data_IF_481961224412
#
_entry.id   IF_481961224412
#
_cell.length_a   1.000
_cell.length_b   1.000
_cell.length_c   1.000
_cell.angle_alpha   90.00
_cell.angle_beta   90.00
_cell.angle_gamma   90.00
#
_symmetry.space_group_name_H-M   'P 1'
#
loop_
_entity.id
_entity.type
_entity.pdbx_description
1 polymer ?
#
# COMPACT_ATOMS: atom_id res chain seq x y z
N UNK A 1 -11.68 1.96 -8.38
CA UNK A 1 -10.97 0.89 -6.98
C UNK A 1 -11.60 0.85 -6.63
N UNK A 2 -12.24 -0.70 -5.98
CA UNK A 2 -13.73 -1.26 -5.33
C UNK A 2 -13.39 -0.90 -3.87
N UNK A 3 -14.10 -0.57 -2.83
CA UNK A 3 -13.88 -0.63 -1.21
C UNK A 3 -13.85 -1.94 -0.75
N UNK A 4 -13.01 -2.29 0.44
CA UNK A 4 -12.58 -3.29 0.98
C UNK A 4 -13.98 -3.87 1.05
N UNK A 5 -14.38 -5.51 1.38
CA UNK A 5 -15.66 -6.01 2.06
C UNK A 5 -15.16 -6.18 3.55
N UNK A 6 -16.68 -6.39 4.15
CA UNK A 6 -15.98 -6.53 5.69
C UNK A 6 -14.97 -7.68 5.79
N UNK A 7 -15.13 -8.72 5.43
CA UNK A 7 -14.61 -9.90 5.62
C UNK A 7 -13.11 -9.73 4.77
N UNK A 8 -12.44 -8.45 3.70
CA UNK A 8 -11.38 -8.63 3.76
C UNK A 8 -10.67 -7.60 4.78
N UNK A 9 -11.49 -6.80 5.56
CA UNK A 9 -11.19 -6.02 6.41
C UNK A 9 -11.07 -6.52 7.35
N UNK A 10 -11.62 -8.04 8.13
CA UNK A 10 -11.50 -8.70 9.04
C UNK A 10 -9.94 -9.43 8.96
N UNK A 11 -10.07 -9.89 7.87
CA UNK A 11 -8.74 -10.63 7.39
C UNK A 11 -7.24 -9.50 7.52
N UNK A 12 -7.52 -8.12 7.09
CA UNK A 12 -6.74 -7.09 7.53
C UNK A 12 -5.90 -6.96 8.57
N UNK A 13 -7.28 -6.83 9.55
CA UNK A 13 -7.00 -6.68 10.80
C UNK A 13 -6.61 -7.86 11.54
N UNK A 14 -7.10 -8.99 11.42
CA UNK A 14 -5.97 -9.89 11.96
C UNK A 14 -5.20 -10.40 11.84
N UNK A 15 -4.39 -10.24 10.50
CA UNK A 15 -3.21 -10.18 9.86
C UNK A 15 -1.98 -8.94 10.43
N UNK A 16 -2.80 -8.05 10.68
CA UNK A 16 -1.88 -6.81 11.35
C UNK A 16 -2.08 -6.74 12.62
N UNK A 17 -3.11 -7.63 13.69
CA UNK A 17 -2.77 -7.93 14.88
C UNK A 17 -1.79 -8.79 15.10
N UNK A 18 -1.98 -9.87 14.04
CA UNK A 18 -0.51 -11.25 14.46
C UNK A 18 0.43 -10.73 13.86
N UNK A 19 0.70 -9.39 13.03
CA UNK A 19 2.33 -8.77 12.68
C UNK A 19 2.27 -8.17 14.17
N UNK A 20 1.77 -7.38 14.23
CA UNK A 20 2.19 -5.98 15.69
C UNK A 20 2.53 -7.08 16.66
N UNK A 21 2.10 -7.81 17.39
CA UNK A 21 2.03 -9.39 18.24
C UNK A 21 3.75 -9.91 17.96
N UNK A 22 3.87 -10.20 16.48
CA UNK A 22 5.09 -11.09 16.74
C UNK A 22 6.23 -9.66 16.60
N UNK A 23 6.30 -8.15 16.05
CA UNK A 23 7.31 -7.16 16.00
C UNK A 23 7.28 -6.99 17.51
N UNK A 24 6.10 -6.80 18.46
CA UNK A 24 6.50 -6.42 19.88
C UNK A 24 7.34 -7.42 20.49
N UNK A 25 6.97 -8.96 20.46
CA UNK A 25 7.70 -9.91 20.98
C UNK A 25 9.34 -9.67 20.20
N UNK A 26 9.81 -9.22 19.20
CA UNK A 26 11.13 -8.93 18.83
C UNK A 26 11.82 -7.66 19.31
N UNK A 27 11.00 -6.65 19.24
CA UNK A 27 11.46 -5.78 20.10
C UNK A 27 11.92 -5.91 21.12
N UNK A 28 10.97 -6.79 22.45
CA UNK A 28 11.49 -6.99 23.30
C UNK A 28 12.87 -8.14 23.18
N UNK A 29 12.95 -8.92 22.55
CA UNK A 29 14.31 -9.80 22.52
C UNK A 29 15.52 -8.76 22.30
N UNK A 30 15.33 -8.04 21.26
CA UNK A 30 16.39 -7.36 20.20
C UNK A 30 17.08 -6.00 21.04
N UNK A 31 15.67 -5.23 21.88
CA UNK A 31 15.72 -3.85 22.49
C UNK A 31 15.71 -2.84 21.81
N UNK A 32 15.92 -3.22 20.35
CA UNK A 32 16.03 -2.07 19.02
C UNK A 32 14.46 -1.49 18.99
N UNK A 33 13.60 -0.17 18.69
CA UNK A 33 12.64 0.48 18.30
C UNK A 33 12.65 -0.59 16.59
N UNK A 34 11.73 -1.16 16.70
CA UNK A 34 10.81 -1.59 15.54
C UNK A 34 9.83 -0.85 15.35
N UNK A 35 8.92 -1.01 14.06
CA UNK A 35 7.78 0.34 13.95
C UNK A 35 6.65 -0.76 13.99
N UNK A 36 5.09 -0.79 14.10
CA UNK A 36 4.10 -1.69 14.07
C UNK A 36 3.42 -1.07 12.80
N UNK A 37 3.10 -2.02 12.04
CA UNK A 37 2.59 -1.95 11.10
C UNK A 37 1.07 -0.89 11.74
N UNK A 38 1.15 0.18 10.69
CA UNK A 38 0.15 0.89 10.42
C UNK A 38 -1.51 0.80 9.42
N UNK A 39 -2.51 1.18 9.73
CA UNK A 39 -3.34 1.12 8.73
C UNK A 39 -4.46 -0.14 8.41
N UNK A 40 -4.60 -0.75 7.26
CA UNK A 40 -5.04 -1.54 7.06
C UNK A 40 -4.15 -1.98 5.60
N UNK A 41 -3.57 -2.52 6.03
CA UNK A 41 -2.54 -3.49 4.94
C UNK A 41 -3.10 -4.32 3.78
N UNK A 42 -2.67 -4.15 2.77
CA UNK A 42 -3.63 -4.23 0.95
C UNK A 42 -2.24 -4.87 0.52
N UNK A 43 -2.33 -5.75 -0.29
CA UNK A 43 -1.57 -5.88 -1.39
C UNK A 43 -2.08 -5.62 -2.85
N UNK A 44 -1.49 -4.84 -3.46
CA UNK A 44 -2.07 -3.98 -4.82
C UNK A 44 -1.21 -4.66 -6.06
N UNK A 45 -1.86 -5.41 -6.85
CA UNK A 45 -1.80 -6.20 -8.37
C UNK A 45 -1.50 -4.96 -9.01
N UNK A 46 -0.31 -4.67 -10.06
CA UNK A 46 -0.44 -3.50 -11.55
C UNK A 46 0.27 -4.67 -12.25
N UNK A 47 0.18 -4.59 -13.80
CA UNK A 47 0.59 -5.63 -14.46
C UNK A 47 1.39 -6.82 -14.09
N UNK A 48 1.13 -7.89 -13.37
CA UNK A 48 1.65 -8.63 -12.71
C UNK A 48 3.01 -8.68 -11.65
N UNK A 49 2.56 -7.38 -10.92
CA UNK A 49 3.72 -6.90 -9.63
C UNK A 49 2.78 -6.59 -8.93
N UNK A 50 3.32 -6.80 -7.72
CA UNK A 50 2.59 -6.45 -6.17
C UNK A 50 3.10 -5.63 -5.44
N UNK A 51 2.15 -4.31 -4.61
CA UNK A 51 3.20 -4.23 -3.81
C UNK A 51 2.15 -3.87 -2.13
N UNK A 52 2.52 -3.80 -1.20
CA UNK A 52 1.66 -3.87 0.16
C UNK A 52 1.98 -2.39 0.43
N UNK A 53 1.00 -1.93 0.74
CA UNK A 53 0.25 -0.85 1.09
C UNK A 53 -0.46 -0.51 2.18
N UNK A 54 -0.77 0.38 2.68
CA UNK A 54 -1.97 1.06 3.46
C UNK A 54 -2.91 1.52 2.72
N UNK A 55 -3.75 0.63 2.86
CA UNK A 55 -5.48 1.22 1.90
C UNK A 55 -6.13 2.14 2.72
N UNK A 56 -5.77 3.05 3.44
CA UNK A 56 -6.92 4.19 4.10
C UNK A 56 -6.40 5.44 3.20
N UNK A 57 -4.19 5.21 3.55
CA UNK A 57 -3.75 6.10 2.88
C UNK A 57 -3.82 5.96 1.08
N UNK A 58 -3.73 4.78 0.39
CA UNK A 58 -4.15 4.66 -0.95
C UNK A 58 -5.65 5.13 -1.07
N UNK A 59 -6.58 4.90 -0.71
CA UNK A 59 -7.81 5.05 -1.21
C UNK A 59 -8.18 6.91 -1.04
N UNK A 60 -7.14 7.73 0.44
CA UNK A 60 -7.44 9.04 0.56
C UNK A 60 -6.74 9.75 -0.71
N UNK A 61 -5.50 9.06 -1.30
CA UNK A 61 -4.47 10.11 -2.56
C UNK A 61 -5.75 9.98 -3.72
N UNK A 62 -6.31 8.38 -4.47
CA UNK A 62 -6.80 8.65 -5.22
C UNK A 62 -8.27 9.15 -5.18
N UNK A 63 -9.15 9.12 -3.85
CA UNK A 63 -9.93 10.41 -3.75
C UNK A 63 -9.60 11.86 -3.94
N UNK A 64 -8.07 12.05 -3.64
CA UNK A 64 -8.07 13.45 -3.69
C UNK A 64 -7.56 13.73 -5.41
N UNK A 65 -7.33 12.52 -6.37
CA UNK A 65 -7.56 12.76 -7.39
C UNK A 65 -8.56 12.70 -8.28
N UNK A 66 -9.70 12.69 -7.84
CA UNK A 66 -11.15 12.66 -8.43
C UNK A 66 -11.07 13.51 -9.51
N UNK A 67 -10.99 14.57 -9.78
CA UNK A 67 -10.86 15.16 -10.76
C UNK A 67 -9.38 15.50 -11.97
N UNK A 68 -8.93 14.89 -11.55
CA UNK A 68 -7.42 14.87 -12.69
C UNK A 68 -7.61 13.41 -13.35
N UNK A 69 -6.63 13.91 -14.55
CA UNK A 69 -6.41 12.40 -14.82
C UNK A 69 -5.44 11.60 -13.79
N UNK A 70 -5.10 10.94 -14.00
CA UNK A 70 -4.18 10.02 -13.57
C UNK A 70 -3.76 8.53 -13.94
N UNK A 71 -2.31 8.04 -13.44
CA UNK A 71 -2.01 6.82 -14.25
C UNK A 71 -1.53 6.27 -13.03
N UNK A 72 -1.07 5.09 -12.96
CA UNK A 72 -0.50 4.24 -11.90
C UNK A 72 0.40 3.23 -12.04
N UNK A 73 1.96 3.26 -11.99
CA UNK A 73 2.60 1.94 -12.23
C UNK A 73 3.72 1.76 -11.23
N UNK A 74 4.00 0.57 -11.01
CA UNK A 74 4.65 -0.06 -10.09
C UNK A 74 6.66 0.05 -10.83
N UNK A 75 7.02 0.83 -10.29
CA UNK A 75 8.28 0.83 -10.02
C UNK A 75 9.02 0.21 -9.11
N UNK A 76 10.51 -0.23 -9.66
CA UNK A 76 11.34 -1.47 -8.97
C UNK A 76 12.46 -1.05 -9.35
N UNK A 77 13.10 -0.13 -9.37
CA UNK A 77 14.46 0.52 -9.77
C UNK A 77 15.01 0.26 -8.49
N UNK A 78 14.83 1.09 -7.52
CA UNK A 78 15.52 1.49 -6.43
C UNK A 78 15.45 -0.11 -5.22
N UNK A 79 15.24 -1.22 -6.06
CA UNK A 79 15.57 -2.49 -5.36
C UNK A 79 14.20 -2.78 -4.17
N UNK A 80 13.32 -1.59 -3.87
CA UNK A 80 12.28 -1.75 -3.49
C UNK A 80 11.01 -1.22 -4.41
N UNK A 81 9.98 -2.17 -4.53
CA UNK A 81 8.75 -1.43 -4.92
C UNK A 81 7.90 -0.08 -4.97
N UNK A 82 7.58 0.79 -5.57
CA UNK A 82 6.91 2.05 -5.56
C UNK A 82 5.85 1.88 -6.42
N UNK A 83 5.12 2.29 -5.87
CA UNK A 83 3.90 2.73 -6.25
C UNK A 83 3.59 4.25 -6.60
N UNK A 84 4.05 4.44 -8.11
CA UNK A 84 4.09 5.78 -8.66
C UNK A 84 3.09 6.35 -9.41
N UNK A 85 2.04 7.50 -8.50
CA UNK A 85 0.67 8.35 -9.36
C UNK A 85 1.43 9.34 -9.73
N UNK A 86 1.26 8.85 -11.25
CA UNK A 86 1.23 10.69 -12.22
C UNK A 86 -0.12 10.93 -11.91
N UNK A 87 -0.28 12.44 -11.93
CA UNK A 87 -1.01 13.35 -12.25
C UNK A 87 -1.58 14.73 -12.77
N UNK A 88 -2.27 14.73 -13.50
CA UNK A 88 -2.47 15.91 -14.13
C UNK A 88 -3.76 16.79 -14.36
N UNK A 89 -4.41 18.02 -14.33
CA UNK A 89 -5.58 18.62 -15.07
C UNK A 89 -5.79 18.42 -16.34
N UNK A 90 -5.02 18.79 -16.93
CA UNK A 90 -4.70 19.03 -18.65
C UNK A 90 -3.59 18.51 -18.88
N UNK A 91 -3.20 18.88 -20.28
CA UNK A 91 -1.91 18.53 -21.08
C UNK A 91 -1.03 19.88 -20.82
N UNK A 92 -1.38 20.48 -20.58
CA UNK A 92 -0.09 21.95 -20.47
C UNK A 92 -0.33 22.36 -18.74
N UNK A 93 -0.97 22.23 -17.91
CA UNK A 93 -1.03 22.31 -16.84
C UNK A 93 -0.18 21.89 -15.63
N UNK A 94 0.29 23.44 -15.01
CA UNK A 94 1.51 23.45 -13.64
C UNK A 94 1.21 22.69 -12.51
N UNK A 95 -0.08 21.92 -12.97
CA UNK A 95 -0.23 20.80 -11.56
C UNK A 95 -0.48 19.35 -11.92
N UNK A 96 0.87 19.19 -12.95
CA UNK A 96 1.71 17.75 -12.84
C UNK A 96 2.25 17.57 -11.81
N UNK A 97 2.23 16.93 -11.42
CA UNK A 97 2.77 15.74 -10.56
C UNK A 97 3.11 14.50 -10.45
N UNK A 98 3.46 13.95 -9.13
CA UNK A 98 4.04 12.63 -8.84
C UNK A 98 3.75 12.56 -7.43
N UNK A 99 2.79 11.35 -6.78
CA UNK A 99 2.71 10.80 -5.52
C UNK A 99 3.62 9.13 -5.44
N UNK A 100 4.36 9.38 -4.65
CA UNK A 100 5.26 7.77 -4.52
C UNK A 100 4.82 6.89 -2.85
N UNK A 101 4.51 5.80 -3.40
CA UNK A 101 3.83 5.63 -2.30
C UNK A 101 5.03 3.85 -2.28
N UNK A 102 5.62 3.91 -1.34
CA UNK A 102 7.02 3.03 -1.13
C UNK A 102 6.52 1.72 -0.38
N UNK A 103 6.29 0.71 -0.61
CA UNK A 103 6.41 -0.74 -0.15
C UNK A 103 7.21 -0.68 1.57
N UNK A 104 5.99 -1.46 2.04
CA UNK A 104 6.28 -1.73 3.30
C UNK A 104 7.69 -2.60 3.89
N UNK A 105 8.35 -2.93 4.49
CA UNK A 105 9.37 -3.09 4.56
C UNK A 105 9.72 -4.75 4.92
N UNK A 106 10.14 -5.76 4.07
CA UNK A 106 10.25 -7.02 4.14
C UNK A 106 9.44 -7.88 5.00
N UNK A 107 10.57 -7.46 6.43
CA UNK A 107 10.23 -8.26 7.70
C UNK A 107 8.72 -7.42 7.96
N UNK A 108 8.05 -6.91 7.43
CA UNK A 108 6.89 -6.81 7.92
C UNK A 108 6.05 -7.30 6.76
N UNK A 109 6.05 -7.81 5.47
CA UNK A 109 5.32 -8.33 4.70
C UNK A 109 5.33 -9.78 5.34
N UNK A 110 6.46 -10.77 5.69
CA UNK A 110 6.40 -12.06 5.90
C UNK A 110 5.47 -12.08 7.02
N UNK A 111 5.07 -11.21 7.79
CA UNK A 111 4.29 -11.52 8.94
C UNK A 111 2.89 -11.48 8.65
N UNK A 112 1.89 -10.78 7.34
CA UNK A 112 1.45 -10.33 6.41
C UNK A 112 0.68 -11.48 5.67
N UNK A 113 0.87 -12.98 6.20
CA UNK A 113 0.35 -13.83 5.17
C UNK A 113 -0.80 -13.78 4.66
N UNK A 114 -2.12 -13.18 4.84
CA UNK A 114 -3.15 -13.56 4.95
C UNK A 114 -4.12 -12.00 4.33
N UNK A 115 -3.50 -11.32 3.64
CA UNK A 115 -3.85 -9.98 3.67
C UNK A 115 -4.60 -10.10 2.21
N UNK A 116 -5.41 -9.16 2.00
CA UNK A 116 -6.17 -8.60 0.88
C UNK A 116 -5.74 -8.72 -0.28
N UNK A 117 -5.95 -9.10 -1.30
CA UNK A 117 -4.90 -8.58 -2.56
C UNK A 117 -6.02 -7.81 -3.56
N UNK A 118 -5.75 -6.66 -3.79
CA UNK A 118 -6.79 -5.77 -4.88
C UNK A 118 -6.19 -5.45 -6.09
N UNK A 119 -6.86 -6.56 -6.82
CA UNK A 119 -6.86 -6.33 -8.17
C UNK A 119 -7.42 -4.64 -9.00
N UNK A 120 -6.75 -4.13 -9.77
CA UNK A 120 -6.53 -2.98 -10.15
C UNK A 120 -6.85 -3.12 -12.05
N UNK A 121 -7.87 -3.39 -12.48
CA UNK A 121 -8.01 -3.54 -13.71
C UNK A 121 -8.07 -2.11 -14.77
N UNK A 122 -6.92 -2.27 -15.51
CA UNK A 122 -7.02 -0.70 -16.63
C UNK A 122 -8.42 -0.87 -16.94
N UNK A 123 -9.41 0.18 -17.23
CA UNK A 123 -10.37 0.00 -18.47
C UNK A 123 -9.66 1.08 -19.19
#
# INVERSE_FOLDING_TARGET
MRPLTLDEKALSKAAKQRANKQLQAQRRKIGVRIRDVKGEPVILEIEGRSITLNYEMLRRFIRSLKNRHWNMSLDISTGSSVLVISHHIDLWSKDRGYIELYDLPAYQKELLTELPVIEIERN
#
